data_IF_833418638823
#
_entry.id   IF_833418638823
#
_cell.length_a   1.000
_cell.length_b   1.000
_cell.length_c   1.000
_cell.angle_alpha   90.00
_cell.angle_beta   90.00
_cell.angle_gamma   90.00
#
_symmetry.space_group_name_H-M   'P 1'
#
loop_
_entity.id
_entity.type
_entity.pdbx_description
1 polymer ?
#
# COMPACT_ATOMS: atom_id res chain seq x y z
N UNK A 1 14.55 14.20 -2.44
CA UNK A 1 14.99 13.85 -0.98
C UNK A 1 15.52 14.81 0.11
N UNK A 2 14.85 14.79 0.94
CA UNK A 2 14.92 15.69 1.91
C UNK A 2 15.54 14.25 3.21
N UNK A 3 16.07 14.80 4.25
CA UNK A 3 16.35 13.91 5.53
C UNK A 3 17.33 14.50 6.43
N UNK A 4 17.03 14.52 7.93
CA UNK A 4 17.33 14.68 9.29
C UNK A 4 17.63 13.43 9.77
N UNK A 5 17.86 14.00 11.21
CA UNK A 5 17.82 12.22 12.08
C UNK A 5 16.38 12.20 12.44
N UNK A 6 15.26 13.11 12.55
CA UNK A 6 14.50 12.79 12.98
C UNK A 6 13.76 12.37 11.49
N UNK A 7 13.41 12.93 10.45
CA UNK A 7 13.04 12.48 9.40
C UNK A 7 13.57 12.09 7.83
N UNK A 8 12.91 11.53 6.81
CA UNK A 8 13.47 11.44 5.55
C UNK A 8 12.44 11.41 4.49
N UNK A 9 12.59 12.39 3.60
CA UNK A 9 11.70 12.48 2.63
C UNK A 9 11.46 11.73 1.07
N UNK A 10 10.66 11.40 0.52
CA UNK A 10 11.41 10.57 -1.01
C UNK A 10 10.16 11.75 -1.59
N UNK A 11 9.55 10.63 -2.92
CA UNK A 11 9.41 11.72 -4.19
C UNK A 11 9.11 10.58 -4.58
N UNK A 12 8.05 9.44 -4.84
CA UNK A 12 7.95 8.40 -5.94
C UNK A 12 7.46 8.68 -7.27
N UNK A 13 7.87 9.90 -7.92
CA UNK A 13 6.99 10.30 -9.26
C UNK A 13 5.64 10.29 -8.92
N UNK A 14 4.90 10.54 -10.17
CA UNK A 14 3.92 10.37 -11.01
C UNK A 14 3.44 8.95 -10.77
N UNK A 15 2.45 8.96 -9.96
CA UNK A 15 2.18 7.27 -9.64
C UNK A 15 1.15 6.74 -10.83
N UNK A 16 0.89 7.44 -12.13
CA UNK A 16 0.30 6.12 -12.93
C UNK A 16 1.87 6.14 -13.73
N UNK A 17 2.86 6.83 -13.49
CA UNK A 17 4.46 6.22 -14.01
C UNK A 17 4.87 5.06 -13.75
N UNK A 18 4.59 4.63 -12.12
CA UNK A 18 4.85 3.40 -11.42
C UNK A 18 4.64 2.49 -12.24
N UNK A 19 3.98 2.46 -13.18
CA UNK A 19 3.43 1.28 -13.92
C UNK A 19 5.24 0.59 -14.81
N UNK A 20 6.04 1.86 -14.93
CA UNK A 20 6.73 1.74 -15.73
C UNK A 20 8.48 0.51 -14.73
N UNK A 21 7.96 0.47 -13.44
CA UNK A 21 8.84 -0.56 -12.69
C UNK A 21 8.71 -1.55 -12.60
N UNK A 22 9.19 -2.49 -12.09
CA UNK A 22 9.24 -3.62 -12.06
C UNK A 22 9.60 -4.29 -10.98
N UNK A 23 8.55 -5.07 -10.27
CA UNK A 23 9.24 -5.35 -8.93
C UNK A 23 9.63 -6.60 -9.18
N UNK A 24 11.03 -7.24 -8.55
CA UNK A 24 11.71 -8.66 -8.90
C UNK A 24 11.00 -9.49 -6.98
N UNK A 25 10.62 -10.66 -6.99
CA UNK A 25 10.17 -11.04 -5.80
C UNK A 25 11.27 -12.86 -5.81
N UNK A 26 11.96 -12.53 -6.74
CA UNK A 26 12.55 -14.25 -7.19
C UNK A 26 13.11 -13.82 -8.69
N UNK A 27 13.74 -15.39 -9.71
CA UNK A 27 13.89 -15.09 -10.73
C UNK A 27 12.58 -15.15 -11.70
N UNK A 28 11.78 -15.70 -10.91
CA UNK A 28 10.12 -16.25 -11.64
C UNK A 28 8.96 -15.32 -11.32
N UNK A 29 8.97 -14.43 -10.21
CA UNK A 29 8.19 -13.74 -9.66
C UNK A 29 8.35 -12.25 -10.32
N UNK A 30 7.98 -11.89 -11.51
CA UNK A 30 8.16 -10.24 -11.63
C UNK A 30 6.67 -9.30 -11.41
N UNK A 31 6.17 -8.18 -9.94
CA UNK A 31 5.21 -7.73 -10.43
C UNK A 31 5.59 -6.30 -10.96
N UNK A 32 4.72 -5.90 -11.99
CA UNK A 32 4.95 -4.51 -12.81
C UNK A 32 4.18 -3.74 -12.02
N UNK A 33 4.46 -2.23 -11.96
CA UNK A 33 4.00 -1.22 -11.72
C UNK A 33 3.97 -1.20 -10.14
N UNK A 34 4.39 -2.03 -9.38
CA UNK A 34 4.60 -2.27 -7.57
C UNK A 34 6.19 -1.27 -7.74
N UNK A 35 6.20 -0.32 -6.44
CA UNK A 35 7.24 0.49 -5.52
C UNK A 35 6.87 0.45 -4.31
N UNK A 36 7.97 -0.16 -3.56
CA UNK A 36 7.89 -0.30 -1.64
C UNK A 36 8.83 1.33 -1.43
N UNK A 37 8.36 1.93 -0.40
CA UNK A 37 8.78 2.78 0.20
C UNK A 37 9.51 2.84 1.21
N UNK A 38 9.04 2.18 2.42
CA UNK A 38 9.10 1.45 3.55
C UNK A 38 11.06 1.54 3.92
N UNK A 39 11.34 0.67 3.82
CA UNK A 39 13.16 0.72 3.21
C UNK A 39 13.62 2.16 2.69
N UNK A 40 13.19 2.71 1.95
CA UNK A 40 14.34 3.83 1.37
C UNK A 40 14.10 5.09 2.40
N UNK A 41 12.85 4.81 3.31
CA UNK A 41 12.97 5.88 4.13
C UNK A 41 13.34 5.67 5.86
N UNK A 42 13.66 4.38 5.79
CA UNK A 42 14.07 3.99 7.19
C UNK A 42 12.75 3.82 8.24
N UNK A 43 11.74 3.56 7.59
CA UNK A 43 10.07 3.25 8.16
C UNK A 43 10.58 2.34 9.18
N UNK A 44 10.40 2.17 10.48
CA UNK A 44 10.48 0.78 11.56
C UNK A 44 9.24 0.38 11.62
N UNK A 45 8.20 0.66 11.74
CA UNK A 45 6.65 0.14 12.13
C UNK A 45 6.07 -0.10 10.86
N UNK A 46 5.94 0.10 9.89
CA UNK A 46 5.77 -0.70 8.66
C UNK A 46 6.61 -0.37 7.85
N UNK A 47 5.55 -1.52 6.42
CA UNK A 47 5.77 -1.02 5.12
C UNK A 47 5.05 -0.43 4.23
N UNK A 48 5.05 -0.08 3.09
CA UNK A 48 4.00 0.41 1.67
C UNK A 48 4.34 0.12 0.48
N UNK A 49 3.31 0.13 -0.44
CA UNK A 49 3.67 0.06 -1.30
C UNK A 49 2.66 0.94 -2.36
N UNK A 50 3.37 1.73 -3.59
CA UNK A 50 2.04 2.17 -4.84
C UNK A 50 2.39 1.06 -5.52
N UNK A 51 0.77 0.54 -6.01
CA UNK A 51 0.97 -0.03 -7.30
C UNK A 51 -0.28 0.42 -8.62
N UNK A 52 0.33 0.18 -9.77
CA UNK A 52 -1.04 0.57 -10.75
C UNK A 52 -0.47 -0.94 -11.70
N UNK A 53 -2.24 -1.46 -11.29
CA UNK A 53 -2.61 -1.86 -12.70
C UNK A 53 -3.10 -1.01 -13.87
N UNK A 54 -3.08 -1.82 -14.82
CA UNK A 54 -3.13 -1.37 -16.16
C UNK A 54 -4.56 -1.89 -16.60
N UNK A 55 -5.61 -1.62 -17.41
CA UNK A 55 -6.44 -2.31 -17.52
C UNK A 55 -6.76 -3.56 -18.30
N UNK A 56 -7.44 -4.95 -17.58
CA UNK A 56 -7.25 -5.79 -17.75
C UNK A 56 -5.82 -6.25 -17.32
N UNK A 57 -5.32 -5.93 -16.44
CA UNK A 57 -4.44 -6.65 -15.37
C UNK A 57 -4.88 -7.27 -13.86
N UNK A 58 -4.23 -8.22 -13.41
CA UNK A 58 -4.23 -8.41 -12.12
C UNK A 58 -2.74 -9.01 -11.14
N UNK A 59 -3.11 -9.08 -9.74
CA UNK A 59 -1.71 -9.35 -8.91
C UNK A 59 -1.50 -11.10 -10.16
N UNK A 60 -2.24 -11.98 -9.79
CA UNK A 60 -1.95 -13.01 -10.36
C UNK A 60 -2.23 -14.33 -9.88
N UNK A 61 -2.27 -14.18 -8.67
CA UNK A 61 -1.87 -15.20 -7.31
C UNK A 61 -2.77 -14.95 -6.09
N UNK A 62 -3.43 -15.86 -5.15
CA UNK A 62 -3.42 -15.41 -3.85
C UNK A 62 -2.20 -15.32 -3.02
N UNK A 63 -2.46 -14.52 -1.98
CA UNK A 63 -1.67 -14.82 -0.87
C UNK A 63 -2.23 -14.43 0.49
N UNK A 64 -1.36 -14.33 1.15
CA UNK A 64 -1.86 -14.55 2.69
C UNK A 64 -0.40 -13.68 3.65
N UNK A 65 -0.20 -13.26 4.41
CA UNK A 65 1.08 -13.57 5.17
C UNK A 65 0.49 -13.72 6.62
N UNK A 66 1.53 -13.66 7.57
CA UNK A 66 2.12 -14.92 8.78
C UNK A 66 1.40 -13.98 9.75
N UNK A 67 2.28 -12.28 10.07
CA UNK A 67 1.60 -11.68 11.29
C UNK A 67 1.24 -10.30 10.62
N UNK A 68 1.32 -10.01 9.28
CA UNK A 68 1.12 -8.90 8.80
C UNK A 68 -0.91 -8.38 8.66
N UNK A 69 -1.08 -7.40 8.99
CA UNK A 69 -2.50 -6.93 8.48
C UNK A 69 -2.09 -5.88 7.52
N UNK A 70 -2.75 -5.58 6.62
CA UNK A 70 -2.73 -4.44 5.37
C UNK A 70 -3.79 -4.07 5.33
N UNK A 71 -3.39 -2.85 5.15
CA UNK A 71 -4.69 -1.51 4.75
C UNK A 71 -4.13 -1.32 3.26
N UNK A 72 -5.47 -1.42 2.41
CA UNK A 72 -5.05 -1.30 0.88
C UNK A 72 -6.21 0.08 0.36
N UNK A 73 -5.25 0.94 0.14
CA UNK A 73 -5.93 2.52 -0.54
C UNK A 73 -6.36 2.63 -1.91
N UNK A 74 -7.34 2.52 -2.29
CA UNK A 74 -7.62 2.94 -3.70
C UNK A 74 -7.39 4.38 -4.05
N UNK A 75 -7.15 5.01 -4.94
CA UNK A 75 -6.39 6.52 -5.09
C UNK A 75 -6.79 6.98 -6.24
N UNK A 76 -7.10 5.72 -6.94
CA UNK A 76 -8.07 5.94 -8.81
C UNK A 76 -8.17 5.10 -9.24
N UNK A 77 -8.83 5.26 -9.93
CA UNK A 77 -9.72 4.07 -11.21
C UNK A 77 -10.80 3.33 -10.21
N UNK A 78 -11.53 2.10 -10.98
CA UNK A 78 -11.86 0.97 -10.79
C UNK A 78 -11.26 -0.40 -11.17
N UNK A 79 -11.82 -1.39 -9.87
CA UNK A 79 -11.21 -2.48 -10.30
C UNK A 79 -12.33 -3.66 -9.09
N UNK A 80 -11.45 -4.77 -8.57
CA UNK A 80 -12.13 -5.77 -7.82
C UNK A 80 -11.32 -5.89 -6.96
N UNK A 81 -11.61 -6.80 -5.97
CA UNK A 81 -10.49 -7.08 -4.63
C UNK A 81 -11.56 -8.45 -4.05
N UNK A 82 -10.43 -9.61 -4.12
CA UNK A 82 -10.94 -10.59 -3.62
C UNK A 82 -10.39 -10.84 -2.14
N UNK A 83 -11.13 -11.62 -1.54
CA UNK A 83 -10.75 -11.94 -0.09
C UNK A 83 -11.07 -13.46 0.22
N UNK A 84 -10.66 -14.13 0.35
CA UNK A 84 -11.47 -15.64 0.74
C UNK A 84 -12.66 -15.68 0.27
N UNK A 85 -12.57 -15.91 -1.39
CA UNK A 85 -13.43 -16.18 -2.47
C UNK A 85 -14.62 -15.03 -2.52
N UNK A 86 -14.57 -13.90 -1.79
CA UNK A 86 -15.71 -12.95 -2.30
C UNK A 86 -14.86 -11.94 -2.53
N UNK A 87 -15.90 -11.55 -4.10
CA UNK A 87 -15.74 -10.70 -4.78
C UNK A 87 -16.49 -9.26 -4.73
N UNK A 88 -15.66 -8.14 -4.28
CA UNK A 88 -16.59 -7.05 -4.45
C UNK A 88 -15.64 -6.00 -5.32
N UNK A 89 -16.49 -5.01 -5.66
CA UNK A 89 -15.57 -3.91 -6.54
C UNK A 89 -15.03 -2.78 -5.70
N UNK A 90 -14.08 -2.35 -6.23
CA UNK A 90 -13.05 -1.38 -5.58
C UNK A 90 -12.83 0.02 -6.46
N UNK A 91 -13.17 1.42 -6.05
CA UNK A 91 -12.79 2.41 -6.98
C UNK A 91 -12.03 3.83 -5.92
N UNK A 92 -12.21 4.61 -6.22
CA UNK A 92 -11.37 5.68 -5.42
C UNK A 92 -12.04 6.08 -4.37
N UNK A 93 -11.19 6.45 -3.11
CA UNK A 93 -11.75 5.97 -2.15
C UNK A 93 -12.15 5.07 -1.03
N UNK A 94 -12.20 3.95 -1.93
CA UNK A 94 -12.27 2.85 -1.49
C UNK A 94 -11.13 2.39 -0.07
N UNK A 95 -11.29 1.62 0.94
CA UNK A 95 -9.94 1.63 1.74
C UNK A 95 -11.01 -0.19 2.16
N UNK A 96 -9.69 -1.15 2.04
CA UNK A 96 -10.08 -2.38 2.67
C UNK A 96 -8.96 -3.03 3.44
N UNK A 97 -9.25 -3.63 4.69
CA UNK A 97 -8.14 -4.01 5.62
C UNK A 97 -8.56 -5.40 5.09
N UNK A 98 -7.67 -6.36 5.12
CA UNK A 98 -7.46 -7.89 5.16
C UNK A 98 -6.39 -8.04 6.02
N UNK A 99 -6.75 -9.31 7.19
CA UNK A 99 -5.79 -9.30 8.51
C UNK A 99 -5.02 -10.80 7.98
N UNK A 100 -4.00 -10.99 8.86
CA UNK A 100 -3.14 -11.86 7.98
C UNK A 100 -3.21 -13.24 7.22
N UNK A 101 -4.65 -13.70 7.89
CA UNK A 101 -4.85 -14.63 7.16
C UNK A 101 -5.86 -15.17 6.03
N UNK A 102 -6.29 -13.60 5.70
CA UNK A 102 -7.19 -13.54 4.28
C UNK A 102 -6.52 -13.41 2.73
N UNK A 103 -7.26 -14.62 2.35
CA UNK A 103 -6.45 -15.05 1.28
C UNK A 103 -6.81 -13.72 -0.21
N UNK A 104 -5.94 -13.38 -0.53
CA UNK A 104 -7.07 -12.17 -1.45
C UNK A 104 -5.34 -11.92 -2.44
N UNK A 105 -6.15 -11.30 -3.15
CA UNK A 105 -5.68 -10.78 -4.68
C UNK A 105 -6.65 -9.53 -4.98
N UNK A 106 -6.03 -8.58 -6.90
CA UNK A 106 -6.83 -7.76 -6.76
C UNK A 106 -6.83 -7.47 -8.22
N UNK A 107 -7.80 -7.38 -8.96
CA UNK A 107 -7.31 -7.11 -10.60
C UNK A 107 -8.52 -5.58 -10.73
N UNK A 108 -8.13 -5.20 -11.83
CA UNK A 108 -8.26 -4.07 -12.70
C UNK A 108 -8.90 -4.36 -13.83
N UNK A 109 -10.27 -4.33 -13.67
CA UNK A 109 -11.58 -5.47 -14.63
C UNK A 109 -12.21 -3.63 -15.21
N UNK A 110 -11.97 -2.68 -15.00
CA UNK A 110 -11.94 -1.12 -15.94
C UNK A 110 -11.48 -0.69 -17.07
N UNK A 111 -11.42 0.22 -17.67
CA UNK A 111 -11.08 1.08 -18.62
C UNK A 111 -9.83 2.20 -18.15
N UNK A 112 -9.88 1.94 -17.15
CA UNK A 112 -8.59 3.12 -16.56
C UNK A 112 -7.44 2.29 -15.94
N UNK A 113 -6.48 2.92 -15.77
CA UNK A 113 -5.85 2.56 -14.63
C UNK A 113 -6.04 2.72 -13.06
N UNK A 114 -5.85 1.32 -12.41
CA UNK A 114 -6.46 1.27 -10.95
C UNK A 114 -4.92 1.69 -9.67
N UNK A 115 -4.52 2.73 -9.12
CA UNK A 115 -3.98 3.22 -8.21
C UNK A 115 -4.29 2.90 -7.03
N UNK A 116 -2.66 1.88 -6.59
CA UNK A 116 -3.58 1.32 -5.24
C UNK A 116 -2.09 1.57 -4.07
N UNK A 117 -2.64 1.83 -3.00
CA UNK A 117 -1.38 2.19 -1.63
C UNK A 117 -1.89 1.43 -0.83
N UNK A 118 -0.87 0.07 -0.62
CA UNK A 118 -0.82 -0.76 0.30
C UNK A 118 0.24 -0.33 1.57
N UNK A 119 -0.53 -0.57 2.37
CA UNK A 119 0.23 -0.26 3.97
C UNK A 119 -0.31 -1.22 4.47
N UNK A 120 1.42 -2.07 5.07
CA UNK A 120 1.73 -3.57 5.68
C UNK A 120 2.47 -3.13 7.15
N UNK A 121 1.65 -3.79 8.54
CA UNK A 121 2.28 -3.77 9.68
C UNK A 121 2.04 -4.65 10.55
N UNK A 122 2.62 -4.83 11.69
CA UNK A 122 2.03 -6.19 12.61
C UNK A 122 0.71 -6.46 13.35
N UNK A 123 -0.05 -6.98 12.33
CA UNK A 123 -1.55 -7.01 13.59
C UNK A 123 -1.38 -6.76 14.53
N UNK A 124 -2.36 -6.69 15.40
CA UNK A 124 -2.83 -6.04 16.83
C UNK A 124 -1.83 -5.52 17.85
N UNK A 125 -0.75 -4.42 16.96
CA UNK A 125 -0.02 -3.34 17.58
C UNK A 125 -0.66 -2.15 18.39
N UNK A 126 -2.03 -1.97 17.35
CA UNK A 126 -2.46 -0.41 17.43
C UNK A 126 -3.44 -0.41 18.80
N UNK A 127 -3.15 0.17 20.07
CA UNK A 127 -4.15 0.24 21.17
C UNK A 127 -4.38 1.42 21.49
N UNK A 128 -5.37 1.54 22.39
CA UNK A 128 -5.42 3.02 23.24
C UNK A 128 -4.64 4.31 23.49
N UNK A 129 -3.56 3.11 23.97
CA UNK A 129 -2.52 3.99 24.52
C UNK A 129 -1.91 4.70 23.22
N UNK A 130 -1.63 4.11 22.10
CA UNK A 130 -1.05 4.48 21.04
C UNK A 130 -2.13 5.31 20.01
N UNK A 131 -3.33 5.34 20.20
CA UNK A 131 -4.27 6.35 20.01
C UNK A 131 -4.20 7.98 20.85
N UNK A 132 -3.20 8.03 21.49
CA UNK A 132 -3.41 8.92 22.49
C UNK A 132 -1.53 9.54 22.69
N UNK A 133 -0.94 9.29 21.89
CA UNK A 133 0.49 9.52 21.77
C UNK A 133 0.33 10.32 21.05
N UNK A 134 -0.04 11.24 20.66
CA UNK A 134 0.64 12.80 20.27
C UNK A 134 0.67 13.59 21.13
N UNK A 135 1.39 14.63 20.70
CA UNK A 135 1.52 15.45 22.14
C UNK A 135 2.01 16.98 21.30
N UNK A 136 0.91 17.68 21.56
CA UNK A 136 0.93 18.98 20.79
C UNK A 136 1.75 20.10 21.57
N UNK A 137 2.83 20.56 20.62
CA UNK A 137 3.54 21.92 21.26
C UNK A 137 3.19 23.01 21.81
N UNK A 138 3.23 23.96 22.36
CA UNK A 138 3.32 25.43 22.86
C UNK A 138 3.94 26.58 21.63
N UNK A 139 4.46 25.82 20.78
CA UNK A 139 5.19 26.64 19.86
C UNK A 139 4.67 27.16 18.29
N UNK A 140 4.42 28.29 18.02
CA UNK A 140 4.00 28.72 17.20
C UNK A 140 4.80 28.47 15.71
N UNK A 141 3.93 27.87 14.29
CA UNK A 141 5.00 27.42 13.62
C UNK A 141 4.99 28.55 12.51
N UNK A 142 6.96 28.02 12.19
CA UNK A 142 7.33 29.58 11.22
C UNK A 142 7.42 28.67 9.72
N UNK A 143 7.25 29.38 8.49
CA UNK A 143 7.16 28.52 7.82
C UNK A 143 8.23 29.33 7.12
#
# INVERSE_FOLDING_TARGET
MASATNFKAINVGKLNEVSDYVLELGPDVKIPGKVFGGQTLGATGGEFSFQVFQPGTETGFLHTHKTHEELYFFLSGEGQFQVDGEIFPVSEGSVVRVAPAGVRSVRNNGSAPLIMLCVQYKGDTFTADDAADGVILNEPVKW
#
